data_IF_323507046925
#
_entry.id   IF_323507046925
#
_cell.length_a   1.000
_cell.length_b   1.000
_cell.length_c   1.000
_cell.angle_alpha   90.00
_cell.angle_beta   90.00
_cell.angle_gamma   90.00
#
_symmetry.space_group_name_H-M   'P 1'
#
loop_
_entity.id
_entity.type
_entity.pdbx_description
1 polymer ?
#
# COMPACT_ATOMS: atom_id res chain seq x y z
N UNK A 1 -7.62 -10.67 8.31
CA UNK A 1 -6.59 -11.49 9.15
C UNK A 1 -5.19 -11.19 8.89
N UNK A 2 -4.44 -10.40 9.66
CA UNK A 2 -2.86 -10.48 9.24
C UNK A 2 -1.72 -11.26 9.84
N UNK A 3 -0.88 -11.86 9.08
CA UNK A 3 0.46 -12.28 9.75
C UNK A 3 1.99 -11.98 9.57
N UNK A 4 3.17 -11.45 10.60
CA UNK A 4 3.91 -11.18 10.31
C UNK A 4 5.23 -11.67 10.44
N UNK A 5 6.50 -11.62 10.36
CA UNK A 5 7.81 -12.37 11.07
C UNK A 5 9.19 -10.89 10.64
N UNK A 6 9.64 -10.37 11.19
CA UNK A 6 10.65 -9.51 11.31
C UNK A 6 11.99 -10.73 12.07
N UNK A 7 13.22 -10.00 11.71
CA UNK A 7 14.27 -10.66 11.76
C UNK A 7 15.51 -9.96 11.90
N UNK A 8 16.11 -9.25 12.98
CA UNK A 8 17.44 -8.68 12.31
C UNK A 8 18.14 -9.60 13.15
N UNK A 9 19.94 -9.21 12.36
CA UNK A 9 20.95 -10.17 12.12
C UNK A 9 22.23 -9.04 12.53
N UNK A 10 23.02 -9.05 13.40
CA UNK A 10 23.87 -8.27 13.40
C UNK A 10 25.51 -9.11 13.15
N UNK A 11 26.18 -8.41 11.85
CA UNK A 11 27.67 -8.99 11.89
C UNK A 11 28.30 -7.72 11.91
N UNK A 12 29.02 -7.44 13.23
CA UNK A 12 29.66 -6.77 13.49
C UNK A 12 29.33 -5.31 13.34
N UNK A 13 30.07 -4.87 12.15
CA UNK A 13 29.70 -3.06 11.67
C UNK A 13 28.54 -3.42 10.87
N UNK A 14 27.79 -4.15 10.31
CA UNK A 14 26.82 -4.60 9.35
C UNK A 14 25.53 -5.23 10.11
N UNK A 15 24.46 -4.70 10.17
CA UNK A 15 23.24 -5.55 10.17
C UNK A 15 22.31 -5.44 9.24
N UNK A 16 22.03 -6.45 9.47
CA UNK A 16 21.17 -6.86 8.35
C UNK A 16 19.64 -7.48 8.89
N UNK A 17 18.15 -6.18 7.91
CA UNK A 17 17.12 -6.31 8.38
C UNK A 17 15.93 -7.54 7.64
N UNK A 18 15.72 -8.43 7.75
CA UNK A 18 14.23 -8.94 6.73
C UNK A 18 13.09 -8.93 7.54
N UNK A 19 11.94 -8.64 6.70
CA UNK A 19 10.87 -8.84 7.27
C UNK A 19 9.43 -9.12 5.98
N UNK A 20 9.12 -9.65 6.61
CA UNK A 20 7.03 -10.45 5.78
C UNK A 20 6.34 -10.25 6.08
N UNK A 21 5.00 -10.04 5.54
CA UNK A 21 3.68 -10.17 5.93
C UNK A 21 3.03 -10.62 5.24
N UNK A 22 1.64 -11.38 5.56
CA UNK A 22 0.61 -11.81 4.69
C UNK A 22 -0.23 -11.05 5.22
N UNK A 23 -1.33 -10.48 4.22
CA UNK A 23 -2.55 -9.88 4.72
C UNK A 23 -3.93 -10.61 4.11
N UNK A 24 -5.10 -10.59 4.56
CA UNK A 24 -6.46 -11.31 4.23
C UNK A 24 -7.55 -10.21 4.29
N UNK A 25 -7.73 -9.36 3.41
CA UNK A 25 -8.94 -8.37 3.28
C UNK A 25 -9.90 -9.34 2.79
N UNK A 26 -11.11 -9.29 3.25
CA UNK A 26 -12.69 -9.76 2.74
C UNK A 26 -13.36 -8.88 3.19
N UNK A 27 -14.46 -8.70 1.74
CA UNK A 27 -15.43 -7.89 2.33
C UNK A 27 -16.75 -8.06 1.80
N UNK A 28 -17.83 -8.54 2.37
CA UNK A 28 -18.99 -8.96 2.61
C UNK A 28 -19.86 -7.98 2.28
N UNK A 29 -20.52 -7.48 1.42
CA UNK A 29 -21.33 -6.31 0.69
C UNK A 29 -22.77 -6.69 0.19
N UNK A 30 -23.78 -6.29 1.19
CA UNK A 30 -24.80 -7.00 0.70
C UNK A 30 -25.27 -6.15 -0.65
N UNK A 31 -25.86 -6.79 -1.84
CA UNK A 31 -26.89 -6.16 -2.85
C UNK A 31 -27.28 -4.43 -2.98
N UNK A 32 -27.16 -4.01 -3.61
CA UNK A 32 -27.85 -2.40 -3.70
C UNK A 32 -29.23 -2.81 -3.55
N UNK A 33 -29.67 -2.13 -2.13
CA UNK A 33 -31.23 -2.24 -1.88
C UNK A 33 -31.33 -0.96 -2.54
N UNK A 34 -32.67 -1.00 -3.79
CA UNK A 34 -33.14 -0.46 -4.53
C UNK A 34 -34.18 -0.94 -4.85
N UNK A 35 -35.25 -0.42 -5.22
CA UNK A 35 -37.32 -0.82 -5.71
C UNK A 35 -36.61 -1.92 -6.67
N UNK A 36 -37.35 -3.03 -6.20
CA UNK A 36 -37.33 -4.00 -7.67
C UNK A 36 -38.27 -3.28 -8.50
N UNK A 37 -37.73 -3.72 -9.95
CA UNK A 37 -37.38 -2.86 -11.33
C UNK A 37 -37.48 -1.81 -11.61
N UNK A 38 -36.53 -1.09 -10.87
CA UNK A 38 -35.82 -0.10 -11.82
C UNK A 38 -34.34 -0.98 -12.46
N UNK A 39 -33.96 -0.86 -14.17
CA UNK A 39 -32.68 -1.00 -14.37
C UNK A 39 -31.98 -0.13 -13.40
N UNK A 40 -30.64 -0.77 -13.06
CA UNK A 40 -29.59 0.17 -12.75
C UNK A 40 -29.74 0.87 -14.08
N UNK A 41 -29.70 2.46 -13.61
CA UNK A 41 -30.25 3.66 -14.48
C UNK A 41 -28.20 4.41 -14.30
N UNK A 42 -27.83 3.48 -15.50
CA UNK A 42 -26.70 4.00 -15.93
C UNK A 42 -26.78 5.93 -16.41
N UNK A 43 -25.96 6.40 -15.53
CA UNK A 43 -26.01 7.56 -15.96
C UNK A 43 -25.19 8.15 -17.00
N UNK A 44 -25.86 8.17 -18.11
CA UNK A 44 -25.28 8.84 -19.46
C UNK A 44 -24.07 10.35 -19.32
N UNK A 45 -25.23 11.07 -18.01
CA UNK A 45 -23.75 11.89 -17.87
C UNK A 45 -22.80 12.17 -17.76
N UNK A 46 -22.79 10.93 -16.60
CA UNK A 46 -21.50 10.67 -16.00
C UNK A 46 -20.73 9.16 -16.87
N UNK A 47 -20.78 9.01 -17.61
CA UNK A 47 -20.53 7.69 -18.44
C UNK A 47 -20.48 6.54 -17.25
N UNK A 48 -21.47 6.26 -16.65
CA UNK A 48 -20.97 4.86 -15.64
C UNK A 48 -22.16 4.29 -15.31
N UNK A 49 -22.18 3.51 -15.04
CA UNK A 49 -23.42 2.46 -14.28
C UNK A 49 -22.43 2.14 -12.29
N UNK A 50 -24.00 2.40 -11.79
CA UNK A 50 -23.12 1.17 -10.50
C UNK A 50 -22.59 0.36 -10.68
N UNK A 51 -21.43 0.01 -10.09
CA UNK A 51 -20.31 -0.87 -9.47
C UNK A 51 -21.67 -2.01 -8.88
N UNK A 52 -20.99 -3.11 -9.99
CA UNK A 52 -22.04 -4.66 -8.99
C UNK A 52 -21.45 -5.12 -8.01
N UNK A 53 -22.45 -4.73 -6.39
CA UNK A 53 -22.24 -5.34 -4.85
C UNK A 53 -21.88 -6.54 -5.06
N UNK A 54 -20.87 -7.17 -4.87
CA UNK A 54 -20.51 -8.71 -4.78
C UNK A 54 -19.49 -8.51 -3.69
N UNK A 55 -19.29 -9.81 -2.71
CA UNK A 55 -18.28 -9.94 -1.73
C UNK A 55 -17.07 -9.89 -2.91
N UNK A 56 -15.78 -9.86 -1.92
CA UNK A 56 -14.73 -9.64 -2.70
C UNK A 56 -13.73 -10.51 -1.51
N UNK A 57 -12.47 -11.18 -1.90
CA UNK A 57 -11.51 -11.84 -1.06
C UNK A 57 -10.03 -11.08 -1.57
N UNK A 58 -8.90 -10.90 -1.13
CA UNK A 58 -7.53 -9.99 -1.52
C UNK A 58 -6.62 -10.57 -0.23
N UNK A 59 -5.45 -11.50 -0.86
CA UNK A 59 -5.07 -12.09 -0.26
C UNK A 59 -3.88 -10.99 -0.84
N UNK A 60 -2.84 -10.11 -0.18
CA UNK A 60 -1.69 -9.82 -0.39
C UNK A 60 -0.58 -10.14 0.77
N UNK A 61 0.73 -9.95 -0.24
CA UNK A 61 2.05 -10.32 0.15
C UNK A 61 3.09 -9.53 -0.07
N UNK A 62 3.55 -8.90 1.81
CA UNK A 62 4.67 -7.33 1.49
C UNK A 62 5.53 -7.92 2.27
N UNK A 63 7.05 -7.52 2.00
CA UNK A 63 8.13 -7.93 1.93
C UNK A 63 9.32 -7.09 2.45
N UNK A 64 9.93 -7.01 3.23
CA UNK A 64 11.61 -5.98 3.21
C UNK A 64 12.75 -6.59 3.46
N UNK A 65 13.74 -6.16 2.76
CA UNK A 65 15.04 -6.72 2.88
C UNK A 65 16.17 -5.28 3.49
N UNK A 66 16.96 -4.92 4.40
CA UNK A 66 17.57 -3.51 4.91
C UNK A 66 18.95 -4.29 5.01
N UNK A 67 19.28 -3.35 4.44
CA UNK A 67 21.05 -3.40 5.31
C UNK A 67 21.30 -1.80 5.89
N UNK A 68 22.16 -1.80 6.99
CA UNK A 68 22.96 -0.84 7.79
C UNK A 68 24.43 -1.12 8.62
N UNK A 69 25.12 -0.36 7.54
CA UNK A 69 26.53 -0.56 7.65
C UNK A 69 26.83 0.89 8.01
N UNK A 70 27.55 0.31 9.29
CA UNK A 70 28.35 1.26 10.10
C UNK A 70 29.88 1.88 9.18
N UNK A 71 29.91 2.77 8.58
CA UNK A 71 31.63 3.30 8.42
C UNK A 71 32.62 3.75 8.81
N UNK A 72 32.62 3.73 10.53
CA UNK A 72 33.11 4.22 11.41
C UNK A 72 32.24 4.31 12.43
N UNK A 73 33.02 5.38 13.52
CA UNK A 73 32.37 5.94 14.45
C UNK A 73 31.07 6.64 14.34
N UNK A 74 31.08 7.82 13.10
CA UNK A 74 30.70 9.12 12.81
C UNK A 74 29.77 8.97 11.39
N UNK A 75 29.70 7.88 10.80
CA UNK A 75 28.94 8.20 9.28
C UNK A 75 28.35 6.28 9.06
N UNK A 76 27.20 5.69 8.77
CA UNK A 76 26.57 4.69 7.81
C UNK A 76 25.91 4.87 6.87
N UNK A 77 25.80 3.75 6.44
CA UNK A 77 25.18 3.88 5.33
C UNK A 77 23.51 2.78 5.05
N UNK A 78 22.87 3.38 4.64
CA UNK A 78 22.14 2.18 4.98
C UNK A 78 21.14 1.74 3.74
N UNK A 79 20.64 1.00 3.18
CA UNK A 79 20.11 0.88 1.91
C UNK A 79 19.01 -0.63 2.47
N UNK A 80 17.61 -0.35 2.02
CA UNK A 80 16.86 -1.33 2.10
C UNK A 80 16.01 -1.35 0.60
N UNK A 81 15.08 -2.47 0.14
CA UNK A 81 14.31 -2.69 -0.76
C UNK A 81 12.75 -3.20 -0.31
N UNK A 82 11.86 -2.84 -0.57
CA UNK A 82 10.58 -3.11 -0.10
C UNK A 82 10.11 -3.77 -0.99
N UNK A 83 8.75 -4.48 -1.08
CA UNK A 83 7.64 -4.56 -1.65
C UNK A 83 6.09 -4.52 -0.91
N UNK A 84 5.51 -4.01 -0.86
CA UNK A 84 4.47 -3.27 -0.38
C UNK A 84 2.50 -3.87 -1.77
N UNK A 85 2.15 -4.40 -0.82
CA UNK A 85 1.05 -5.07 -1.52
C UNK A 85 -0.28 -4.40 -0.24
N UNK A 86 -1.80 -3.65 -1.31
CA UNK A 86 -2.50 -3.18 -0.74
C UNK A 86 -3.61 -3.72 -1.41
N UNK A 87 -4.92 -4.08 -0.99
CA UNK A 87 -6.21 -4.78 -0.91
C UNK A 87 -6.63 -3.35 -2.02
N UNK A 88 -7.73 -3.38 -2.84
CA UNK A 88 -8.43 -1.86 -3.35
C UNK A 88 -9.58 -1.87 -1.76
N UNK A 89 -9.61 -0.38 -1.90
CA UNK A 89 -10.44 0.03 -0.81
C UNK A 89 -11.89 0.06 -1.33
N UNK A 90 -13.06 -0.10 -0.38
CA UNK A 90 -14.47 0.06 -0.27
C UNK A 90 -14.84 0.77 -1.64
N UNK A 91 -14.62 2.18 -1.56
CA UNK A 91 -14.74 3.25 -2.22
C UNK A 91 -14.10 3.10 -3.60
N UNK A 92 -12.91 2.30 -3.74
CA UNK A 92 -12.31 1.83 -5.19
C UNK A 92 -12.62 1.08 -6.14
N UNK A 93 -13.98 0.02 -5.04
CA UNK A 93 -14.07 -0.95 -5.50
C UNK A 93 -16.16 -0.42 -6.12
N UNK A 94 -16.36 0.12 -5.08
CA UNK A 94 -18.14 0.24 -5.00
C UNK A 94 -18.44 1.53 -4.86
N UNK A 95 -17.83 2.88 -4.56
CA UNK A 95 -18.04 4.10 -4.77
C UNK A 95 -19.15 4.24 -6.32
N UNK A 96 -20.18 5.28 -6.24
CA UNK A 96 -21.29 5.73 -7.29
C UNK A 96 -22.07 6.92 -6.75
N UNK A 97 -20.77 7.96 -7.17
CA UNK A 97 -21.65 9.22 -5.71
C UNK A 97 -20.96 10.44 -6.18
N UNK A 98 -21.40 11.89 -6.14
CA UNK A 98 -20.34 12.78 -6.27
C UNK A 98 -19.64 13.07 -4.95
N UNK A 99 -18.80 12.84 -4.88
CA UNK A 99 -17.11 13.05 -3.92
C UNK A 99 -17.22 15.12 -3.53
N UNK A 100 -18.02 15.71 -3.22
CA UNK A 100 -18.01 16.84 -3.12
C UNK A 100 -16.49 17.92 -2.61
N UNK A 101 -15.53 16.85 -2.02
CA UNK A 101 -14.83 17.45 -1.70
C UNK A 101 -13.43 17.22 -3.06
N UNK A 102 -13.74 17.06 -3.61
CA UNK A 102 -13.05 16.49 -4.73
C UNK A 102 -13.60 17.31 -6.08
N UNK A 103 -15.13 17.81 -6.33
CA UNK A 103 -15.75 18.13 -7.34
C UNK A 103 -15.75 17.19 -8.35
N UNK A 104 -15.91 15.69 -7.93
CA UNK A 104 -15.98 14.53 -8.84
C UNK A 104 -17.13 13.63 -8.61
N UNK A 105 -17.58 13.04 -9.53
CA UNK A 105 -18.27 11.65 -9.43
C UNK A 105 -17.52 10.73 -8.99
N UNK A 106 -17.38 9.78 -8.26
CA UNK A 106 -16.95 8.50 -8.45
C UNK A 106 -17.27 7.53 -8.45
N UNK A 107 -17.00 6.78 -9.61
CA UNK A 107 -17.34 5.12 -10.24
C UNK A 107 -16.29 4.12 -9.68
N UNK A 108 -16.49 3.67 -8.63
CA UNK A 108 -15.83 2.43 -8.29
C UNK A 108 -15.70 1.40 -9.64
N UNK A 109 -14.61 0.54 -9.24
CA UNK A 109 -14.34 -0.74 -10.49
C UNK A 109 -14.38 -2.13 -9.67
N UNK A 110 -15.64 -2.53 -9.56
CA UNK A 110 -15.37 -4.37 -8.75
C UNK A 110 -14.56 -5.34 -9.11
N UNK A 111 -14.08 -4.92 -10.01
CA UNK A 111 -12.91 -5.91 -10.42
C UNK A 111 -11.17 -5.86 -10.42
N UNK A 112 -11.19 -4.68 -9.41
CA UNK A 112 -9.92 -4.46 -9.21
C UNK A 112 -9.09 -5.28 -8.54
N UNK A 113 -7.75 -5.63 -8.77
CA UNK A 113 -7.31 -6.47 -8.22
C UNK A 113 -6.27 -5.55 -7.50
N UNK A 114 -5.69 -6.54 -6.39
CA UNK A 114 -4.18 -5.97 -5.16
C UNK A 114 -3.34 -5.45 -6.28
N UNK A 115 -3.08 -3.90 -5.64
CA UNK A 115 -1.72 -3.14 -6.34
C UNK A 115 -0.84 -3.79 -5.47
N UNK A 116 0.53 -3.40 -5.92
CA UNK A 116 1.78 -3.80 -5.63
C UNK A 116 2.60 -2.71 -6.18
N UNK A 117 3.77 -2.32 -5.03
CA UNK A 117 4.75 -1.69 -5.38
C UNK A 117 6.09 -2.28 -4.77
N UNK A 118 6.93 -2.04 -5.63
CA UNK A 118 8.69 -2.45 -5.19
C UNK A 118 9.23 -0.91 -5.20
N UNK A 119 9.71 -0.70 -3.86
CA UNK A 119 10.70 0.35 -3.36
C UNK A 119 11.99 0.10 -3.20
N UNK A 120 12.83 1.29 -3.32
CA UNK A 120 14.37 0.90 -3.16
C UNK A 120 15.03 2.47 -2.41
N UNK A 121 15.65 2.62 -1.42
CA UNK A 121 15.86 3.38 -0.69
C UNK A 121 17.34 3.29 -0.50
N UNK A 122 18.05 4.21 -0.48
CA UNK A 122 19.88 4.84 0.14
C UNK A 122 19.64 5.97 0.66
N UNK A 123 20.82 5.58 1.99
CA UNK A 123 20.79 6.64 3.11
C UNK A 123 22.71 6.39 3.48
N UNK A 124 22.60 8.05 3.39
CA UNK A 124 24.26 8.23 3.89
C UNK A 124 23.88 8.86 4.74
N UNK A 125 24.21 8.66 5.97
CA UNK A 125 24.24 9.54 7.57
C UNK A 125 25.78 9.69 7.79
N UNK A 126 26.06 11.04 8.36
CA UNK A 126 27.09 11.45 8.73
C UNK A 126 26.79 12.55 10.28
N UNK A 127 27.58 12.55 11.39
CA UNK A 127 27.61 12.81 12.75
C UNK A 127 29.20 13.44 13.01
N UNK A 128 29.50 14.95 12.93
CA UNK A 128 30.32 15.18 13.54
C UNK A 128 30.14 15.53 14.85
N UNK A 129 31.08 16.51 15.51
CA UNK A 129 30.70 16.94 17.05
C UNK A 129 29.94 18.26 16.61
N UNK A 130 29.99 19.21 15.75
CA UNK A 130 28.78 20.21 15.89
C UNK A 130 27.87 20.31 14.38
N UNK A 131 28.04 19.59 13.50
CA UNK A 131 27.17 19.32 12.65
C UNK A 131 26.74 17.32 12.58
N UNK A 132 25.77 17.33 11.75
CA UNK A 132 25.06 16.48 11.23
C UNK A 132 24.51 16.77 10.15
N UNK A 133 24.28 14.94 9.09
CA UNK A 133 23.77 15.31 7.81
C UNK A 133 23.67 13.94 7.07
N UNK A 134 22.55 14.01 6.35
CA UNK A 134 21.39 12.65 6.31
C UNK A 134 21.78 13.13 4.62
N UNK A 135 21.64 12.12 3.56
CA UNK A 135 20.82 12.32 2.13
C UNK A 135 20.87 10.54 2.06
N UNK A 136 19.35 11.16 1.23
CA UNK A 136 18.87 10.07 0.74
C UNK A 136 18.54 10.16 -0.51
N UNK A 137 18.29 8.64 -1.09
CA UNK A 137 18.05 8.57 -2.83
C UNK A 137 16.85 7.56 -2.55
N UNK A 138 15.63 7.27 -3.30
CA UNK A 138 14.27 6.73 -3.30
C UNK A 138 13.97 6.60 -4.54
N UNK A 139 13.36 5.09 -5.01
CA UNK A 139 12.48 5.46 -5.75
C UNK A 139 10.68 4.59 -5.36
#
# INVERSE_FOLDING_TARGET
>A
MAGFVYQELAFGRARAQIGARVERNAYDVEPRGGVEEEPEVCIAIVGGCPPVARDRDFTGFSGSAGVHVDLGRRAAIVANVTRASRAPALEELYNFGPHIGNLAFEVGNPDLSTESTLGFDLSLRARGARAHGEVNIYT
#
